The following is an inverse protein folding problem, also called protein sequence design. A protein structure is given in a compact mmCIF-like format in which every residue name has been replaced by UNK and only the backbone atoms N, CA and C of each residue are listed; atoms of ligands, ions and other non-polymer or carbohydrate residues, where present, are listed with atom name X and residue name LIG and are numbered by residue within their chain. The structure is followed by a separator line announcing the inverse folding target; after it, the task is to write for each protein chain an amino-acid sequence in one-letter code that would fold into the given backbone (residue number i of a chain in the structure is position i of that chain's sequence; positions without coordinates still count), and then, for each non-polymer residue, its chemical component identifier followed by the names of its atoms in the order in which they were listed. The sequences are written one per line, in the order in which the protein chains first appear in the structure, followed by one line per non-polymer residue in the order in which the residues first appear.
data_IF_774445334913
#
_entry.id   IF_774445334913
#
_cell.length_a   1.000
_cell.length_b   1.000
_cell.length_c   1.000
_cell.angle_alpha   90.00
_cell.angle_beta   90.00
_cell.angle_gamma   90.00
#
_symmetry.space_group_name_H-M   'P 1'
#
loop_
_entity.id
_entity.type
_entity.pdbx_description
1 polymer ?
#
# COMPACT_ATOMS: atom_id res chain seq x y z
N UNK A 1 6.00 2.28 15.08
CA UNK A 1 5.77 2.51 13.91
C UNK A 1 7.60 2.98 13.69
N UNK A 2 7.76 4.64 13.75
CA UNK A 2 9.11 5.01 13.37
C UNK A 2 10.60 3.73 13.68
N UNK A 3 10.69 3.46 14.95
CA UNK A 3 11.23 2.76 15.32
C UNK A 3 11.13 1.12 14.13
N UNK A 4 10.29 0.95 14.02
CA UNK A 4 10.20 -0.09 13.07
C UNK A 4 10.25 -0.23 11.90
N UNK A 5 10.10 0.87 11.13
CA UNK A 5 10.48 1.55 9.62
C UNK A 5 11.96 1.92 9.56
N UNK A 6 12.85 2.36 10.47
CA UNK A 6 14.11 2.49 10.43
C UNK A 6 14.63 1.39 10.78
N UNK A 7 14.69 0.49 11.39
CA UNK A 7 15.02 -1.26 11.29
C UNK A 7 14.69 -1.49 10.26
N UNK A 8 13.74 -1.68 9.31
CA UNK A 8 13.77 -2.23 8.01
C UNK A 8 14.64 -1.62 7.17
N UNK A 9 14.52 -0.21 6.88
CA UNK A 9 15.42 0.23 5.85
C UNK A 9 16.82 0.75 6.45
N UNK A 10 17.22 0.37 7.71
CA UNK A 10 18.78 0.05 7.87
C UNK A 10 19.09 -1.67 7.38
N UNK A 11 18.31 -2.30 7.31
CA UNK A 11 18.51 -3.39 6.82
C UNK A 11 18.96 -3.79 5.35
N UNK A 12 18.14 -2.75 4.32
CA UNK A 12 17.93 -2.47 3.08
C UNK A 12 19.54 -1.89 3.18
N UNK A 13 19.97 -1.07 3.46
CA UNK A 13 21.48 0.11 3.37
C UNK A 13 22.26 -0.97 3.74
N UNK A 14 22.02 -1.70 5.04
CA UNK A 14 23.23 -2.34 5.15
C UNK A 14 23.48 -3.70 4.42
N UNK A 15 22.60 -4.33 3.34
CA UNK A 15 22.50 -5.30 2.27
C UNK A 15 22.89 -4.74 1.24
N UNK A 16 23.05 -3.39 1.03
CA UNK A 16 23.47 -2.42 -0.39
C UNK A 16 24.50 -2.28 -0.72
N UNK A 17 24.88 -1.68 0.56
CA UNK A 17 26.34 -1.11 1.18
C UNK A 17 27.20 -1.78 1.81
N UNK A 18 26.58 -2.91 1.78
CA UNK A 18 27.99 -3.81 2.46
C UNK A 18 29.04 -3.67 2.35
N UNK A 19 29.79 -3.73 1.25
CA UNK A 19 31.37 -3.48 0.32
C UNK A 19 31.66 -2.05 0.31
N UNK A 20 30.86 -1.02 1.48
CA UNK A 20 31.70 0.33 1.25
C UNK A 20 30.98 1.31 2.44
N UNK A 21 31.53 0.50 3.81
CA UNK A 21 31.61 0.95 4.94
C UNK A 21 30.96 2.53 5.14
N UNK A 22 31.98 3.29 4.70
CA UNK A 22 31.86 4.79 4.64
C UNK A 22 30.63 5.46 4.17
N UNK A 23 30.28 5.14 2.85
CA UNK A 23 28.89 5.20 2.23
C UNK A 23 27.72 4.88 3.13
N UNK A 24 28.03 3.59 3.43
CA UNK A 24 26.96 2.22 4.27
C UNK A 24 27.06 3.42 5.74
N UNK A 25 27.44 4.35 5.98
CA UNK A 25 27.44 4.89 7.47
C UNK A 25 26.53 5.60 7.33
N UNK A 26 27.34 6.46 6.47
CA UNK A 26 26.07 8.03 5.80
C UNK A 26 25.05 7.96 5.57
N UNK A 27 24.65 6.58 4.72
CA UNK A 27 23.19 6.22 4.33
C UNK A 27 22.56 5.89 5.46
N UNK A 28 22.92 5.27 6.47
CA UNK A 28 22.59 4.92 7.86
C UNK A 28 22.01 6.21 8.73
N UNK A 29 22.69 6.93 8.89
CA UNK A 29 22.90 8.07 9.28
C UNK A 29 21.28 9.11 8.58
N UNK A 30 21.43 8.94 7.60
CA UNK A 30 20.44 9.82 6.69
C UNK A 30 18.91 8.91 6.95
N UNK A 31 19.32 7.49 7.16
CA UNK A 31 18.08 6.77 7.44
C UNK A 31 17.15 7.01 8.67
N UNK A 32 18.39 7.10 9.72
CA UNK A 32 17.95 7.59 11.25
C UNK A 32 17.59 8.73 11.77
N UNK A 33 17.95 9.75 10.37
CA UNK A 33 17.26 11.04 10.33
C UNK A 33 16.44 11.11 9.34
N UNK A 34 16.01 9.98 9.03
CA UNK A 34 14.43 10.14 8.26
C UNK A 34 14.40 10.50 6.46
N UNK A 35 16.02 11.21 6.50
CA UNK A 35 16.18 11.97 5.23
C UNK A 35 16.06 11.07 3.80
N UNK A 36 16.51 9.42 4.26
CA UNK A 36 16.33 8.48 3.18
C UNK A 36 16.04 8.85 1.78
N UNK A 37 14.61 8.71 2.05
CA UNK A 37 13.75 9.26 0.98
C UNK A 37 13.90 10.54 -0.04
N UNK A 38 14.35 11.62 0.60
CA UNK A 38 14.91 12.32 -0.32
C UNK A 38 16.36 12.37 -1.10
N UNK A 39 17.25 11.53 -0.45
CA UNK A 39 18.19 11.19 -1.05
C UNK A 39 18.14 10.03 -2.16
N UNK A 40 17.51 9.02 -2.00
CA UNK A 40 17.01 8.07 -2.99
C UNK A 40 16.13 8.47 -4.15
N UNK A 41 15.34 9.60 -3.63
CA UNK A 41 15.09 10.26 -4.85
C UNK A 41 15.76 11.36 -6.15
N UNK A 42 16.56 11.46 -5.01
CA UNK A 42 18.04 12.44 -5.98
C UNK A 42 18.64 11.40 -6.67
N UNK A 43 19.32 10.06 -6.17
CA UNK A 43 20.06 9.66 -6.92
C UNK A 43 19.10 8.48 -8.35
N UNK A 44 17.48 8.28 -8.12
CA UNK A 44 17.00 7.93 -8.96
C UNK A 44 16.71 9.06 -10.09
N UNK A 45 16.96 10.60 -10.08
CA UNK A 45 17.38 11.54 -10.74
C UNK A 45 18.08 11.70 -11.53
N UNK A 46 19.22 11.39 -10.38
CA UNK A 46 21.11 11.05 -11.12
C UNK A 46 21.29 10.11 -11.84
N UNK A 47 20.45 8.66 -11.59
CA UNK A 47 20.75 7.75 -13.15
C UNK A 47 22.12 7.32 -13.06
N UNK A 48 22.92 8.11 -12.00
CA UNK A 48 24.48 7.01 -11.28
C UNK A 48 23.99 5.41 -10.70
N UNK A 49 24.45 5.08 -11.70
CA UNK A 49 24.20 2.98 -11.12
C UNK A 49 25.77 2.66 -10.76
N UNK A 50 26.17 2.36 -9.67
CA UNK A 50 27.23 2.08 -8.93
C UNK A 50 27.81 0.71 -9.37
N UNK A 51 28.92 0.34 -9.56
CA UNK A 51 28.93 -0.96 -10.42
C UNK A 51 29.04 -2.25 -8.96
N UNK A 52 29.07 -2.06 -7.89
CA UNK A 52 28.66 -2.22 -6.29
C UNK A 52 27.30 -2.48 -6.09
N UNK A 53 25.91 -1.97 -6.48
CA UNK A 53 24.64 -1.63 -6.21
C UNK A 53 24.37 -3.10 -6.22
N UNK A 54 23.06 -3.48 -5.62
CA UNK A 54 22.58 -4.99 -5.74
C UNK A 54 21.65 -4.70 -6.47
N UNK A 55 20.74 -3.74 -6.15
CA UNK A 55 19.13 -2.84 -6.47
C UNK A 55 19.69 -2.25 -7.19
N UNK A 56 19.00 -1.54 -8.78
CA UNK A 56 19.09 -0.16 -8.94
C UNK A 56 18.55 1.16 -8.28
N UNK A 57 18.61 2.03 -8.22
CA UNK A 57 18.54 3.27 -8.06
C UNK A 57 16.71 3.30 -7.61
N UNK A 58 15.84 2.84 -8.67
CA UNK A 58 14.79 3.01 -8.60
C UNK A 58 13.99 1.61 -8.10
N UNK A 59 14.54 0.73 -7.70
CA UNK A 59 14.41 -0.59 -7.29
C UNK A 59 14.61 -0.18 -5.84
N UNK A 60 15.45 0.00 -5.29
CA UNK A 60 16.33 0.54 -3.44
C UNK A 60 14.49 1.26 -3.08
N UNK A 61 14.30 2.80 -4.04
CA UNK A 61 13.40 3.36 -3.60
C UNK A 61 11.96 2.26 -3.57
N UNK A 62 11.80 1.72 -4.41
CA UNK A 62 10.37 1.06 -4.13
C UNK A 62 10.80 0.16 -2.82
N UNK A 63 11.46 -0.26 -2.87
CA UNK A 63 11.41 -1.35 -1.39
C UNK A 63 11.23 -0.80 -0.31
N UNK A 64 12.33 0.40 0.03
CA UNK A 64 12.22 1.53 0.85
C UNK A 64 11.27 1.98 1.43
N UNK A 65 10.64 2.51 0.80
CA UNK A 65 8.71 3.06 0.54
C UNK A 65 7.91 2.06 0.55
N UNK A 66 8.42 0.64 0.27
CA UNK A 66 7.05 -0.05 0.92
C UNK A 66 7.29 -0.40 2.13
N UNK A 67 8.39 -0.63 2.75
CA UNK A 67 8.70 -0.61 4.45
C UNK A 67 8.20 0.78 4.78
N UNK A 68 8.17 1.43 4.68
CA UNK A 68 7.72 2.92 4.69
C UNK A 68 5.72 2.97 5.23
N UNK A 69 6.09 2.47 3.93
CA UNK A 69 4.11 2.36 4.08
C UNK A 69 3.47 1.47 4.44
N UNK A 70 3.85 0.42 5.37
CA UNK A 70 3.70 -0.62 5.58
C UNK A 70 4.12 -0.65 7.20
N UNK A 71 5.23 -0.12 7.36
CA UNK A 71 5.29 0.19 8.97
C UNK A 71 5.11 1.05 9.88
N UNK A 72 5.09 2.46 9.29
CA UNK A 72 4.71 3.81 9.38
C UNK A 72 3.48 4.40 8.93
N UNK A 73 2.95 4.53 7.34
CA UNK A 73 1.70 5.12 6.62
C UNK A 73 0.34 4.26 6.96
N UNK A 74 0.26 2.84 6.93
CA UNK A 74 -0.92 2.72 7.17
C UNK A 74 -0.60 2.36 8.94
N UNK A 75 -0.56 1.74 9.75
CA UNK A 75 -0.64 1.95 11.01
C UNK A 75 -1.11 2.91 11.52
N UNK A 76 -0.32 4.19 10.84
CA UNK A 76 0.10 5.98 11.29
C UNK A 76 -2.05 6.30 10.84
N UNK A 77 -2.28 6.09 9.77
CA UNK A 77 -4.14 6.37 9.69
C UNK A 77 -4.90 6.06 10.50
N UNK A 78 -4.57 4.28 10.47
CA UNK A 78 -5.21 3.58 11.42
C UNK A 78 -5.60 3.97 12.66
N UNK A 79 -4.11 4.46 13.78
CA UNK A 79 -4.44 5.11 14.28
C UNK A 79 -5.04 6.55 14.88
N UNK A 80 -4.75 7.24 13.98
CA UNK A 80 -5.80 9.09 13.47
C UNK A 80 -6.86 8.42 13.47
N UNK A 81 -7.12 7.61 12.46
CA UNK A 81 -8.73 7.43 12.13
C UNK A 81 -9.81 6.93 13.65
N UNK A 82 -8.91 5.68 14.59
CA UNK A 82 -9.09 5.27 15.64
C UNK A 82 -9.31 6.27 16.75
N UNK A 83 -8.77 6.91 16.87
CA UNK A 83 -8.72 8.15 17.80
C UNK A 83 -9.85 8.92 17.81
N UNK A 84 -10.24 9.62 16.03
CA UNK A 84 -10.87 10.65 15.50
C UNK A 84 -12.55 9.61 16.22
N UNK A 85 -12.67 7.88 15.83
CA UNK A 85 -13.82 7.21 15.88
C UNK A 85 -14.15 7.31 17.69
N UNK A 86 -13.02 7.52 18.64
CA UNK A 86 -12.99 7.36 20.24
C UNK A 86 -13.79 8.55 20.52
N UNK A 87 -13.46 9.86 19.59
CA UNK A 87 -13.93 11.19 20.07
C UNK A 87 -15.44 10.92 19.39
N UNK A 88 -15.89 10.54 18.86
CA UNK A 88 -17.39 10.25 18.21
C UNK A 88 -18.09 9.73 18.89
N UNK A 89 -17.25 8.06 19.51
CA UNK A 89 -18.21 7.71 20.36
C UNK A 89 -18.16 7.82 21.75
N UNK A 90 -17.39 9.32 22.42
CA UNK A 90 -17.80 9.84 23.35
C UNK A 90 -18.32 11.25 23.79
N UNK A 91 -19.05 11.29 22.10
CA UNK A 91 -20.09 13.01 21.75
C UNK A 91 -19.04 13.87 21.47
N UNK A 92 -17.91 13.71 22.07
CA UNK A 92 -16.71 15.20 21.34
C UNK A 92 -16.57 15.29 20.10
N UNK A 93 -16.75 17.04 20.08
CA UNK A 93 -16.24 17.71 18.70
C UNK A 93 -15.48 17.26 18.16
N UNK A 94 -15.50 16.39 16.99
CA UNK A 94 -14.30 16.38 16.53
C UNK A 94 -13.81 17.47 15.37
N UNK A 95 -12.55 17.45 15.53
CA UNK A 95 -11.81 18.69 15.20
C UNK A 95 -11.83 18.84 13.37
N UNK A 96 -11.82 19.58 12.67
CA UNK A 96 -11.58 19.87 10.98
C UNK A 96 -10.42 19.40 10.87
N UNK A 97 -9.31 19.69 11.10
CA UNK A 97 -7.99 19.71 11.56
C UNK A 97 -7.72 18.17 11.75
N UNK A 98 -8.15 17.49 12.70
CA UNK A 98 -8.22 16.14 12.47
C UNK A 98 -8.27 15.35 11.19
N UNK A 99 -9.56 15.52 11.09
CA UNK A 99 -10.17 15.13 9.46
C UNK A 99 -9.19 15.30 8.44
N UNK A 100 -8.94 16.51 8.36
CA UNK A 100 -8.17 16.96 7.38
C UNK A 100 -6.46 16.48 7.26
N UNK A 101 -5.91 15.66 8.58
CA UNK A 101 -4.80 15.39 8.85
C UNK A 101 -4.71 14.33 8.20
N UNK A 102 -5.83 13.50 8.46
CA UNK A 102 -6.18 11.80 7.68
C UNK A 102 -6.31 11.86 6.61
N UNK A 103 -7.44 12.57 5.92
CA UNK A 103 -7.30 12.40 4.72
C UNK A 103 -5.78 12.95 3.88
N UNK A 104 -5.23 13.91 4.36
CA UNK A 104 -3.56 14.14 3.97
C UNK A 104 -2.75 13.44 3.97
N UNK A 105 -2.92 12.36 5.04
CA UNK A 105 -1.88 11.28 5.40
C UNK A 105 -2.50 10.11 4.49
N UNK A 106 -3.73 9.67 3.89
CA UNK A 106 -4.28 8.96 3.33
C UNK A 106 -3.93 9.03 1.83
N UNK A 107 -4.12 10.86 1.59
CA UNK A 107 -3.65 11.02 0.14
C UNK A 107 -2.08 10.82 -0.28
N UNK A 108 -1.42 11.54 0.39
CA UNK A 108 0.13 11.39 1.01
C UNK A 108 0.57 9.67 0.26
N UNK A 109 -0.07 8.85 1.24
CA UNK A 109 0.12 7.87 0.94
C UNK A 109 -0.06 6.94 -0.18
N UNK A 110 -0.93 7.05 -0.71
CA UNK A 110 -1.56 6.56 -2.24
C UNK A 110 -1.03 7.76 -3.52
N UNK A 111 -0.39 9.00 -3.05
CA UNK A 111 0.50 9.17 -4.02
C UNK A 111 1.47 8.83 -4.04
N UNK A 112 2.68 8.43 -3.04
CA UNK A 112 3.61 7.75 -3.27
C UNK A 112 3.63 6.64 -3.69
N UNK A 113 2.31 5.76 -3.50
CA UNK A 113 2.54 4.44 -4.03
C UNK A 113 1.86 4.23 -5.65
N UNK A 114 1.55 5.12 -5.76
CA UNK A 114 1.16 5.85 -7.48
C UNK A 114 2.14 6.07 -8.38
N UNK A 115 2.80 7.11 -7.44
CA UNK A 115 4.18 7.91 -8.46
C UNK A 115 4.85 6.32 -8.77
N UNK A 116 5.47 5.28 -7.36
CA UNK A 116 6.14 4.56 -8.15
C UNK A 116 5.51 3.19 -9.04
N UNK A 117 4.36 3.11 -9.18
CA UNK A 117 3.64 2.80 -9.78
C UNK A 117 3.86 3.25 -11.66
N UNK A 118 3.42 5.18 -11.69
CA UNK A 118 3.77 5.77 -12.62
C UNK A 118 5.31 5.83 -13.60
N UNK A 119 6.32 5.99 -12.32
CA UNK A 119 7.65 6.12 -13.03
C UNK A 119 7.94 4.57 -13.38
N UNK A 120 7.47 3.78 -12.66
CA UNK A 120 7.70 2.06 -13.50
C UNK A 120 6.99 2.22 -14.74
N UNK A 121 6.00 1.87 -15.01
CA UNK A 121 5.44 2.19 -16.41
C UNK A 121 5.77 3.53 -17.80
N UNK A 122 5.89 4.37 -17.08
CA UNK A 122 6.24 5.33 -18.29
C UNK A 122 7.83 5.25 -18.85
N UNK A 123 8.54 4.75 -17.90
CA UNK A 123 9.83 3.99 -18.09
C UNK A 123 10.11 3.89 -19.36
N UNK A 124 10.99 4.31 -20.78
CA UNK A 124 10.99 3.54 -21.62
C UNK A 124 11.34 2.24 -21.98
N UNK A 125 12.74 2.25 -20.27
CA UNK A 125 13.53 0.73 -20.83
C UNK A 125 12.54 -0.37 -20.24
N UNK A 126 11.79 -0.13 -19.37
CA UNK A 126 10.89 -1.17 -18.64
C UNK A 126 9.63 -1.24 -19.61
N UNK A 127 9.24 -0.47 -20.68
CA UNK A 127 8.15 -0.71 -21.48
C UNK A 127 8.99 -1.49 -22.95
N UNK A 128 10.30 -1.43 -23.02
CA UNK A 128 10.97 -2.28 -23.93
C UNK A 128 11.24 -3.48 -23.76
N UNK A 129 11.82 -3.73 -22.08
CA UNK A 129 11.85 -5.16 -21.70
C UNK A 129 10.61 -6.10 -21.47
N UNK A 130 9.71 -5.03 -21.02
CA UNK A 130 8.29 -6.11 -20.54
C UNK A 130 6.92 -5.41 -21.43
N UNK A 131 6.85 -5.25 -22.15
CA UNK A 131 6.00 -4.59 -22.81
C UNK A 131 4.23 -5.22 -22.68
N UNK A 132 4.09 -6.01 -21.69
CA UNK A 132 2.65 -6.66 -21.81
C UNK A 132 2.91 -6.19 -19.94
N UNK A 133 3.80 -6.08 -19.17
CA UNK A 133 3.80 -5.55 -17.70
C UNK A 133 3.87 -3.86 -17.66
N UNK A 134 4.30 -3.66 -18.61
CA UNK A 134 4.34 -2.01 -18.99
C UNK A 134 3.31 -1.26 -19.73
N UNK A 135 3.25 -0.33 -19.93
CA UNK A 135 2.58 0.45 -20.91
C UNK A 135 1.05 0.69 -20.39
N UNK A 136 0.37 0.57 -19.19
CA UNK A 136 -0.93 0.74 -18.85
C UNK A 136 -1.29 2.26 -18.65
N UNK A 137 -0.16 3.64 -18.56
CA UNK A 137 -0.45 4.84 -18.65
C UNK A 137 -0.35 4.80 -20.03
N UNK A 138 -1.48 5.88 -20.73
CA UNK A 138 -1.38 6.09 -21.93
C UNK A 138 -0.04 7.02 -22.42
N UNK A 139 0.11 7.64 -23.28
CA UNK A 139 0.96 8.74 -23.44
C UNK A 139 -0.20 10.19 -23.48
N UNK A 140 -0.96 10.07 -24.29
CA UNK A 140 -2.12 10.88 -24.19
C UNK A 140 -2.56 11.27 -22.14
N UNK A 141 -3.28 12.38 -21.87
CA UNK A 141 -3.94 12.27 -20.57
C UNK A 141 -2.90 11.32 -19.45
N UNK A 142 -1.91 11.59 -19.21
CA UNK A 142 -1.19 11.01 -18.29
C UNK A 142 -1.49 11.51 -16.80
N UNK A 143 -1.48 12.68 -16.53
CA UNK A 143 -2.44 13.22 -15.59
C UNK A 143 -3.40 12.88 -14.97
N UNK A 144 -4.77 12.70 -16.12
CA UNK A 144 -6.00 12.02 -15.10
C UNK A 144 -5.80 10.74 -14.97
N UNK A 145 -4.59 9.58 -15.38
CA UNK A 145 -4.73 8.37 -15.23
C UNK A 145 -4.03 8.39 -14.00
N UNK A 146 -2.94 9.14 -14.17
CA UNK A 146 -2.40 9.41 -12.87
C UNK A 146 -3.35 9.28 -11.23
N UNK A 147 -3.87 10.76 -11.35
CA UNK A 147 -4.92 11.12 -10.72
C UNK A 147 -5.88 10.20 -10.35
N UNK A 148 -6.63 9.42 -11.40
CA UNK A 148 -7.32 8.25 -11.42
C UNK A 148 -6.82 7.07 -10.38
N UNK A 149 -5.80 6.57 -10.70
CA UNK A 149 -4.55 5.47 -10.15
C UNK A 149 -4.41 6.01 -8.16
N UNK A 150 -4.53 7.31 -7.56
CA UNK A 150 -4.50 7.95 -6.67
C UNK A 150 -5.55 7.86 -5.55
N UNK A 151 -6.64 8.61 -6.24
CA UNK A 151 -8.26 8.61 -5.71
C UNK A 151 -8.73 6.86 -6.24
N UNK A 152 -8.42 5.85 -6.58
CA UNK A 152 -8.47 4.80 -6.66
C UNK A 152 -8.20 4.22 -5.54
N UNK A 153 -6.68 4.47 -4.73
CA UNK A 153 -5.85 3.98 -3.83
C UNK A 153 -6.23 4.84 -2.50
N UNK A 154 -6.71 6.03 -2.21
CA UNK A 154 -7.15 6.73 -1.59
C UNK A 154 -8.62 6.35 -0.77
N UNK A 155 -9.56 5.74 -2.01
CA UNK A 155 -10.57 5.64 -1.72
C UNK A 155 -10.52 3.78 -0.73
N UNK A 156 -9.87 3.14 -1.41
CA UNK A 156 -9.47 1.99 -1.24
C UNK A 156 -8.77 1.83 0.12
N UNK A 157 -8.07 2.54 0.62
CA UNK A 157 -7.31 2.90 1.70
C UNK A 157 -8.32 3.33 3.28
N UNK A 158 -9.09 5.01 2.48
CA UNK A 158 -10.31 4.42 3.84
C UNK A 158 -11.20 3.65 3.67
N UNK A 159 -11.63 3.00 2.88
CA UNK A 159 -12.72 2.09 2.84
C UNK A 159 -11.58 0.70 3.96
N UNK A 160 -10.45 0.64 3.97
CA UNK A 160 -9.68 -0.47 4.68
C UNK A 160 -9.74 -0.06 6.16
N UNK A 161 -9.10 1.11 6.71
CA UNK A 161 -9.06 1.91 7.40
C UNK A 161 -10.59 1.62 8.42
N UNK A 162 -11.43 1.89 7.61
CA UNK A 162 -13.04 1.77 8.19
C UNK A 162 -13.33 0.33 8.76
N UNK A 163 -12.31 -0.52 7.34
CA UNK A 163 -12.51 -1.98 7.76
C UNK A 163 -12.17 -2.64 9.21
N UNK A 164 -10.85 -2.21 9.25
CA UNK A 164 -10.13 -2.43 10.49
C UNK A 164 -10.45 -1.46 12.12
N UNK A 165 -11.14 -1.02 12.11
CA UNK A 165 -12.03 -0.42 13.05
C UNK A 165 -12.94 -0.87 13.65
N UNK A 166 -13.94 -1.10 12.69
CA UNK A 166 -15.27 -1.93 13.05
C UNK A 166 -15.00 -3.53 12.88
N UNK A 167 -14.05 -4.35 13.05
CA UNK A 167 -13.49 -5.39 12.79
C UNK A 167 -12.83 -5.71 14.16
N UNK A 168 -12.24 -4.48 14.33
CA UNK A 168 -11.39 -4.29 15.92
C UNK A 168 -12.91 -4.56 16.99
N UNK A 169 -13.87 -3.67 16.73
CA UNK A 169 -14.46 -3.78 17.64
C UNK A 169 -15.51 -4.94 17.91
N UNK A 170 -15.63 -5.67 16.98
CA UNK A 170 -16.06 -7.20 16.62
C UNK A 170 -15.25 -8.12 17.77
N UNK A 171 -14.26 -7.87 17.37
CA UNK A 171 -13.26 -8.95 18.25
C UNK A 171 -11.87 -8.82 17.53
N UNK A 172 -10.75 -9.09 18.24
CA UNK A 172 -9.32 -9.40 17.59
C UNK A 172 -9.29 -10.46 16.93
N UNK A 173 -10.61 -11.38 17.06
CA UNK A 173 -10.14 -12.91 16.51
C UNK A 173 -10.34 -12.68 14.83
N UNK A 174 -11.80 -11.97 15.25
CA UNK A 174 -12.38 -11.18 13.55
C UNK A 174 -11.70 -10.63 12.76
N UNK A 175 -11.09 -9.37 13.30
CA UNK A 175 -10.11 -9.09 12.30
C UNK A 175 -8.82 -9.94 12.10
N UNK A 176 -8.17 -10.83 12.70
CA UNK A 176 -6.91 -11.34 12.34
C UNK A 176 -7.15 -12.07 11.39
N UNK A 177 -8.51 -13.04 11.04
CA UNK A 177 -9.17 -13.74 10.18
C UNK A 177 -9.10 -12.74 9.24
N UNK A 178 -9.94 -11.91 9.17
CA UNK A 178 -10.39 -10.67 7.57
C UNK A 178 -8.68 -10.80 7.25
N UNK A 179 -7.43 -10.56 7.87
CA UNK A 179 -6.02 -10.47 7.16
C UNK A 179 -5.56 -11.69 6.79
N UNK A 180 -5.94 -12.79 7.53
CA UNK A 180 -5.02 -13.78 7.37
C UNK A 180 -5.57 -14.59 6.31
N UNK A 181 -6.45 -15.05 5.99
CA UNK A 181 -7.54 -16.03 5.43
C UNK A 181 -7.25 -15.36 3.75
N UNK A 182 -6.67 -14.05 3.10
CA UNK A 182 -6.98 -13.56 1.83
C UNK A 182 -5.14 -13.69 1.77
N UNK A 183 -4.29 -13.77 2.83
CA UNK A 183 -3.25 -14.05 2.63
C UNK A 183 -2.40 -15.84 2.68
N UNK A 184 -3.40 -16.67 2.92
CA UNK A 184 -3.18 -17.58 3.17
C UNK A 184 -3.43 -17.96 1.54
N UNK A 185 -4.85 -17.48 0.82
CA UNK A 185 -4.82 -17.56 -0.50
C UNK A 185 -3.75 -17.33 -1.14
N UNK A 186 -3.34 -16.45 -1.04
CA UNK A 186 -2.77 -15.81 -2.01
C UNK A 186 -1.68 -16.81 -1.92
N UNK A 187 -1.04 -16.90 -0.95
CA UNK A 187 0.52 -18.03 -0.80
C UNK A 187 -0.03 -19.27 -1.52
N UNK A 188 -1.26 -19.94 -0.92
CA UNK A 188 -1.82 -20.96 -1.39
C UNK A 188 -1.83 -21.32 -2.80
N UNK A 189 -2.31 -20.18 -3.76
CA UNK A 189 -2.46 -19.67 -5.27
C UNK A 189 -1.21 -20.07 -5.87
N UNK A 190 0.19 -19.03 -5.37
CA UNK A 190 1.42 -18.82 -5.49
C UNK A 190 1.87 -20.53 -5.50
N UNK A 191 1.60 -21.35 -4.39
CA UNK A 191 2.24 -22.63 -4.20
C UNK A 191 1.84 -23.84 -5.35
N UNK A 192 0.68 -23.32 -5.57
CA UNK A 192 -0.42 -23.98 -6.88
C UNK A 192 -0.10 -24.40 -8.54
N UNK A 193 0.49 -22.94 -8.57
CA UNK A 193 1.28 -22.49 -9.84
C UNK A 193 2.85 -22.95 -10.02
N UNK A 194 3.51 -23.77 -8.70
CA UNK A 194 4.69 -24.17 -9.47
C UNK A 194 5.61 -23.23 -9.67
N UNK A 195 5.84 -22.04 -9.58
CA UNK A 195 6.61 -21.22 -10.01
C UNK A 195 6.23 -19.95 -9.60
N UNK A 196 7.48 -18.53 -9.22
CA UNK A 196 7.43 -17.18 -9.05
C UNK A 196 7.67 -17.38 -7.49
N UNK A 197 7.81 -17.99 -6.62
CA UNK A 197 8.78 -17.82 -5.52
C UNK A 197 10.22 -17.90 -6.66
N UNK A 198 11.10 -16.50 -6.48
CA UNK A 198 12.03 -15.42 -6.99
C UNK A 198 13.58 -16.44 -6.70
N UNK A 199 14.38 -16.27 -7.35
CA UNK A 199 15.08 -16.90 -7.86
C UNK A 199 15.52 -18.27 -6.77
N UNK A 200 15.91 -19.03 -6.69
CA UNK A 200 16.23 -20.53 -6.03
C UNK A 200 17.60 -20.60 -5.19
N UNK A 201 18.04 -19.10 -5.01
CA UNK A 201 19.21 -18.61 -4.26
C UNK A 201 19.01 -18.16 -2.89
N UNK A 202 17.48 -17.13 -2.77
CA UNK A 202 16.78 -16.95 -1.80
C UNK A 202 16.74 -17.56 -0.55
N UNK A 203 16.49 -17.41 0.44
CA UNK A 203 16.37 -17.97 1.82
C UNK A 203 14.65 -17.25 1.94
N UNK A 204 13.83 -18.76 2.09
CA UNK A 204 12.43 -18.93 2.27
C UNK A 204 11.91 -17.66 3.21
N UNK A 205 12.88 -17.40 4.14
CA UNK A 205 11.83 -16.79 5.60
C UNK A 205 11.67 -14.92 4.29
N UNK A 206 13.30 -14.27 4.30
CA UNK A 206 12.57 -13.41 3.52
C UNK A 206 11.80 -13.39 2.39
N UNK A 207 11.59 -13.83 1.41
CA UNK A 207 10.74 -14.35 0.37
C UNK A 207 8.94 -14.39 1.11
N UNK A 208 9.33 -14.88 2.18
CA UNK A 208 7.40 -14.93 2.95
C UNK A 208 7.27 -13.44 3.64
N UNK A 209 8.41 -13.21 4.43
CA UNK A 209 8.00 -11.44 4.55
C UNK A 209 7.70 -10.57 3.60
N UNK A 210 8.71 -10.47 2.85
CA UNK A 210 8.55 -9.95 1.51
C UNK A 210 7.16 -9.64 0.82
N UNK A 211 6.47 -10.82 0.83
CA UNK A 211 4.70 -11.35 0.17
C UNK A 211 4.13 -10.65 1.50
N UNK A 212 4.10 -10.93 2.72
CA UNK A 212 3.45 -10.48 3.45
C UNK A 212 3.23 -8.70 3.73
N UNK A 213 4.48 -8.42 3.30
CA UNK A 213 4.91 -6.71 3.13
C UNK A 213 3.84 -6.19 2.32
N UNK A 214 4.12 -6.90 0.99
CA UNK A 214 3.78 -6.79 -0.53
C UNK A 214 1.75 -6.89 -0.91
N UNK A 215 1.47 -7.82 -0.12
CA UNK A 215 0.24 -8.36 0.09
C UNK A 215 -0.50 -7.12 1.27
N UNK A 216 -0.47 -6.99 2.32
CA UNK A 216 -0.99 -6.10 3.05
C UNK A 216 -0.69 -4.78 2.78
N UNK A 217 0.05 -4.03 1.64
CA UNK A 217 0.78 -2.51 1.53
C UNK A 217 -0.54 -2.94 0.26
N UNK A 218 -0.87 -3.55 -0.35
CA UNK A 218 -1.60 -3.58 -1.79
C UNK A 218 -3.06 -3.91 -1.34
N UNK A 219 -3.47 -4.26 -0.24
CA UNK A 219 -4.82 -4.91 0.52
C UNK A 219 -5.17 -3.00 0.98
N UNK A 220 -4.48 -2.41 1.55
CA UNK A 220 -4.29 -0.54 1.66
C UNK A 220 -4.59 -0.06 0.62
N UNK A 221 -3.58 -0.45 -0.32
CA UNK A 221 -3.10 1.05 -1.19
C UNK A 221 -3.87 0.84 -2.33
N UNK A 222 -4.04 -0.58 -2.88
CA UNK A 222 -4.56 -0.99 -4.21
C UNK A 222 -3.38 -0.89 -5.33
N UNK A 223 -1.97 -1.04 -4.99
CA UNK A 223 -1.02 -0.85 -5.27
C UNK A 223 -0.83 -1.28 -6.87
N UNK A 224 -0.91 -0.57 -8.33
CA UNK A 224 -1.24 -1.04 -9.00
C UNK A 224 -0.33 -2.08 -9.73
N UNK A 225 1.23 -1.43 -9.69
CA UNK A 225 2.42 -2.16 -10.04
C UNK A 225 2.43 -3.71 -9.74
N UNK A 226 1.47 -4.12 -8.82
CA UNK A 226 1.41 -5.29 -8.04
C UNK A 226 0.30 -6.15 -9.27
N UNK A 227 0.08 -5.38 -10.03
CA UNK A 227 -0.82 -6.39 -11.22
C UNK A 227 0.48 -7.72 -12.32
N UNK A 228 1.76 -7.10 -11.97
CA UNK A 228 2.61 -7.65 -12.67
C UNK A 228 2.55 -8.97 -12.26
N UNK A 229 2.81 -9.95 -13.03
CA UNK A 229 3.06 -11.63 -12.94
C UNK A 229 4.02 -11.76 -11.45
N UNK A 230 5.03 -11.03 -11.43
CA UNK A 230 5.88 -11.25 -10.18
C UNK A 230 4.93 -10.81 -8.53
N UNK A 231 4.11 -9.73 -8.53
CA UNK A 231 4.05 -9.78 -7.71
C UNK A 231 2.43 -10.52 -7.20
N UNK A 232 1.04 -10.30 -7.66
CA UNK A 232 -0.34 -11.02 -7.42
C UNK A 232 -0.42 -11.60 -9.31
N UNK A 233 0.03 -10.59 -9.93
CA UNK A 233 -0.71 -11.19 -11.17
C UNK A 233 -1.92 -10.48 -11.48
N UNK A 234 -2.47 -9.90 -12.45
CA UNK A 234 -3.66 -9.05 -12.86
C UNK A 234 -4.99 -9.90 -12.52
N UNK A 235 -5.02 -11.01 -12.72
CA UNK A 235 -6.54 -12.04 -11.89
C UNK A 235 -6.03 -11.62 -10.50
N UNK A 236 -5.23 -12.05 -9.69
CA UNK A 236 -4.94 -11.69 -8.54
C UNK A 236 -5.32 -10.58 -7.87
N UNK A 237 -4.63 -9.42 -8.46
CA UNK A 237 -4.98 -7.87 -8.23
C UNK A 237 -6.61 -7.66 -8.41
N UNK A 238 -7.02 -8.12 -9.09
CA UNK A 238 -8.57 -7.84 -9.58
C UNK A 238 -9.57 -8.55 -8.52
N UNK A 239 -9.07 -9.90 -8.29
CA UNK A 239 -9.75 -10.26 -7.18
C UNK A 239 -9.39 -9.83 -5.95
N UNK A 240 -8.92 -9.39 -5.57
CA UNK A 240 -8.18 -9.14 -4.24
C UNK A 240 -9.04 -7.29 -4.29
N UNK A 241 -9.27 -6.53 -5.24
CA UNK A 241 -9.56 -4.91 -5.26
C UNK A 241 -11.36 -5.73 -4.98
N UNK A 242 -11.81 -6.44 -5.56
CA UNK A 242 -13.48 -6.75 -5.17
C UNK A 242 -13.54 -7.45 -4.33
N UNK A 243 -12.63 -7.94 -3.80
CA UNK A 243 -12.87 -8.97 -2.30
C UNK A 243 -12.50 -7.39 -1.00
N UNK A 244 -11.80 -6.48 -1.43
CA UNK A 244 -11.53 -5.45 -0.95
C UNK A 244 -12.85 -4.48 -0.67
N UNK A 245 -13.63 -3.97 -1.53
CA UNK A 245 -15.17 -3.52 -2.14
C UNK A 245 -16.41 -4.02 -1.57
N UNK A 246 -16.26 -5.45 -1.48
CA UNK A 246 -17.16 -6.32 -1.14
C UNK A 246 -17.53 -6.18 0.52
N UNK A 247 -16.10 -6.94 1.10
CA UNK A 247 -15.85 -6.50 2.58
C UNK A 247 -16.11 -5.90 3.15
N UNK A 248 -16.34 -4.30 2.36
CA UNK A 248 -16.43 -3.17 3.19
C UNK A 248 -18.13 -3.49 3.59
N UNK A 249 -18.69 -3.59 2.77
CA UNK A 249 -19.99 -3.88 2.83
C UNK A 249 -20.55 -4.71 3.34
N UNK A 250 -20.09 -5.94 3.62
CA UNK A 250 -19.82 -7.25 4.59
C UNK A 250 -19.59 -6.67 5.76
N UNK A 251 -18.44 -6.24 6.28
CA UNK A 251 -18.20 -5.71 7.72
C UNK A 251 -18.67 -4.81 8.12
N UNK A 252 -19.36 -3.64 7.45
CA UNK A 252 -20.38 -2.63 7.55
C UNK A 252 -22.09 -3.34 8.40
N UNK A 253 -22.18 -4.18 7.26
CA UNK A 253 -24.01 -4.60 7.25
C UNK A 253 -23.56 -5.80 9.15
N UNK A 254 -22.55 -6.41 8.84
CA UNK A 254 -22.59 -7.50 10.04
C UNK A 254 -22.54 -6.63 11.22
N UNK A 255 -21.37 -5.28 11.47
CA UNK A 255 -21.29 -5.34 12.55
C UNK A 255 -22.87 -3.69 12.80
N UNK A 256 -23.01 -3.70 12.13
CA UNK A 256 -24.86 -3.04 12.26
C UNK A 256 -26.05 -3.92 12.73
N UNK A 257 -25.85 -5.22 12.08
CA UNK A 257 -27.26 -6.11 12.49
C UNK A 257 -26.69 -7.26 13.25
N UNK A 258 -25.38 -6.85 13.85
CA UNK A 258 -24.96 -8.39 15.11
C UNK A 258 -25.69 -7.24 16.36
N UNK A 259 -25.88 -5.85 16.49
CA UNK A 259 -26.71 -5.72 17.75
C UNK A 259 -25.15 -4.84 18.65
N UNK A 260 -24.35 -5.14 18.20
CA UNK A 260 -23.02 -4.74 19.09
C UNK A 260 -22.83 -3.08 19.47
N UNK A 261 -23.36 -3.11 20.54
CA UNK A 261 -23.68 -1.59 21.19
C UNK A 261 -22.12 -1.23 21.71
N UNK A 262 -21.38 -0.53 19.91
CA UNK A 262 -19.98 0.10 20.26
C UNK A 262 -19.93 1.32 19.57
N UNK A 263 -21.40 2.07 19.78
CA UNK A 263 -21.21 3.52 19.30
C UNK A 263 -20.67 4.34 18.19
N UNK A 264 -20.68 3.35 16.84
CA UNK A 264 -20.32 3.95 15.86
C UNK A 264 -22.08 4.05 15.21
N UNK A 265 -22.83 4.80 14.74
CA UNK A 265 -23.94 4.95 14.22
C UNK A 265 -23.94 4.84 12.65
N UNK A 266 -25.47 3.94 12.03
CA UNK A 266 -25.33 3.47 11.06
C UNK A 266 -25.57 4.84 9.69
N UNK A 267 -26.04 6.00 10.88
CA UNK A 267 -26.25 6.83 9.76
C UNK A 267 -25.02 7.80 9.13
N UNK A 268 -23.55 7.41 9.95
CA UNK A 268 -22.02 7.69 10.06
C UNK A 268 -21.70 6.93 8.71
N UNK A 269 -21.82 5.35 8.96
CA UNK A 269 -21.42 4.54 8.61
C UNK A 269 -21.79 4.38 7.34
N UNK A 270 -22.61 3.91 6.89
CA UNK A 270 -23.10 3.53 5.32
C UNK A 270 -22.49 4.57 4.48
N UNK A 271 -23.21 5.90 4.80
CA UNK A 271 -22.82 7.30 3.72
C UNK A 271 -21.54 7.03 3.58
N UNK A 272 -20.68 6.86 4.46
CA UNK A 272 -19.17 6.53 4.43
C UNK A 272 -18.71 5.43 3.18
N UNK A 273 -19.44 4.02 3.23
CA UNK A 273 -18.90 3.38 2.90
C UNK A 273 -19.58 3.20 1.45
N UNK A 274 -20.80 3.91 1.26
CA UNK A 274 -21.47 3.90 -0.23
C UNK A 274 -20.54 5.21 -1.12
N UNK A 275 -19.84 6.08 -0.04
CA UNK A 275 -19.82 7.29 -0.91
C UNK A 275 -17.91 6.65 -1.28
N UNK A 276 -17.43 5.87 -0.35
CA UNK A 276 -16.04 5.78 -0.64
C UNK A 276 -15.75 4.80 -1.71
N UNK A 277 -16.69 4.17 -2.03
CA UNK A 277 -17.15 2.73 -3.14
C UNK A 277 -17.42 3.41 -3.83
N UNK A 278 -18.62 4.20 -3.95
CA UNK A 278 -18.99 5.04 -5.36
C UNK A 278 -18.19 5.91 -5.68
N UNK A 279 -17.17 6.52 -5.05
CA UNK A 279 -16.34 7.19 -5.70
C UNK A 279 -15.16 6.27 -6.62
N UNK A 280 -14.89 5.21 -5.90
CA UNK A 280 -14.15 4.32 -6.59
C UNK A 280 -14.43 3.46 -7.80
N UNK A 281 -15.59 3.07 -7.86
CA UNK A 281 -16.38 2.69 -9.04
C UNK A 281 -16.38 3.70 -9.96
N UNK A 282 -16.61 4.54 -10.24
CA UNK A 282 -16.39 6.33 -10.72
C UNK A 282 -15.26 5.61 -11.23
N UNK A 283 -13.96 6.36 -10.64
CA UNK A 283 -12.62 6.61 -11.06
C UNK A 283 -11.86 4.83 -11.78
N UNK A 284 -13.11 4.15 -11.14
CA UNK A 284 -12.17 2.56 -12.14
C UNK A 284 -12.85 2.85 -13.23
N UNK A 285 -14.09 2.80 -13.44
CA UNK A 285 -15.09 3.32 -15.08
C UNK A 285 -14.00 4.20 -15.71
N UNK A 286 -13.78 5.54 -15.31
CA UNK A 286 -13.52 6.38 -16.03
C UNK A 286 -11.69 6.07 -16.16
N UNK A 287 -11.16 5.12 -15.64
CA UNK A 287 -10.08 4.92 -15.74
C UNK A 287 -9.67 3.80 -16.86
N UNK A 288 -10.73 2.92 -16.86
CA UNK A 288 -10.54 1.65 -17.73
C UNK A 288 -11.21 2.51 -19.19
N UNK A 289 -11.91 3.71 -19.22
CA UNK A 289 -12.47 4.65 -20.05
C UNK A 289 -10.93 5.50 -20.97
N UNK A 290 -9.88 6.25 -20.12
CA UNK A 290 -8.94 6.88 -20.38
C UNK A 290 -7.79 5.84 -20.83
N UNK A 291 -7.68 4.79 -20.58
CA UNK A 291 -6.46 3.69 -21.48
C UNK A 291 -6.63 3.32 -22.42
#
# INVERSE_FOLDING_TARGET
MIVLNIFFQLGVVFLQRRKRPKLMAWDMLLTILCLKPAQDAFRVVGGERESYERLEPASELMVTKMFETFTEAIPGAIVQATFIVGRVSDGEAVSFTSISSLAMSIMATSFAMQSLTYDGDVNPENRREDPKAYGMIPDQNRILVFVLMMVISACTMASQIVNVILLRKMGFVVLVLYFVIPMLLHFARKLLRRGDFYPANIPLLPIVLWHIFSITTLDFTAWMQAIQPTGMGGAGFTGNLIFNQCATFVVAAVYLGGGSGGGLNGEVVWPFVVASNGMLFVSLVTFFLSI
#
